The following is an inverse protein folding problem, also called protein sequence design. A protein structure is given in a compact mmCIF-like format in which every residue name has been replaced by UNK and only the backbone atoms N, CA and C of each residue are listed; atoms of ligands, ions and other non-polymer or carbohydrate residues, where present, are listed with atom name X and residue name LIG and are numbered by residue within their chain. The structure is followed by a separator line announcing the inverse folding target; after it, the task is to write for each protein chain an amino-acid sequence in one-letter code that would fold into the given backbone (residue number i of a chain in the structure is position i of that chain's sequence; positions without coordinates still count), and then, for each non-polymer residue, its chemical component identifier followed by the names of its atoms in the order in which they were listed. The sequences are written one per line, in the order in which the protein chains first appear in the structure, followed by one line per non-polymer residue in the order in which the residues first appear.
data_IF_182894268336
#
_entry.id   IF_182894268336
#
_cell.length_a   1.000
_cell.length_b   1.000
_cell.length_c   1.000
_cell.angle_alpha   90.00
_cell.angle_beta   90.00
_cell.angle_gamma   90.00
#
_symmetry.space_group_name_H-M   'P 1'
#
loop_
_entity.id
_entity.type
_entity.pdbx_description
1 polymer ?
#
# COMPACT_ATOMS: atom_id res chain seq x y z
N UNK A 1 77.09 -29.94 9.71
CA UNK A 1 76.86 -28.62 10.20
C UNK A 1 74.92 -28.52 9.51
N UNK A 2 74.10 -28.73 10.56
CA UNK A 2 72.92 -28.72 10.04
C UNK A 2 72.47 -26.98 9.41
N UNK A 3 71.46 -26.97 8.19
CA UNK A 3 70.94 -25.71 7.95
C UNK A 3 69.38 -26.01 8.23
N UNK A 4 69.34 -25.52 9.34
CA UNK A 4 67.75 -25.45 8.84
C UNK A 4 66.47 -23.93 8.39
N UNK A 5 65.91 -24.18 7.52
CA UNK A 5 65.05 -23.40 7.06
C UNK A 5 63.32 -23.17 7.65
N UNK A 6 64.10 -21.93 8.16
CA UNK A 6 62.40 -21.07 8.37
C UNK A 6 61.83 -20.81 7.97
N UNK A 7 60.63 -21.51 7.35
CA UNK A 7 59.43 -21.31 6.26
C UNK A 7 58.51 -20.20 7.33
N UNK A 8 58.41 -18.98 6.98
CA UNK A 8 57.39 -17.82 7.81
C UNK A 8 55.78 -17.72 6.76
N UNK A 9 54.95 -18.19 7.54
CA UNK A 9 53.77 -18.42 6.81
C UNK A 9 52.95 -16.74 6.96
N UNK A 10 52.71 -16.08 6.19
CA UNK A 10 52.23 -15.05 6.15
C UNK A 10 50.53 -15.50 5.71
N UNK A 11 50.32 -15.06 7.20
CA UNK A 11 48.63 -15.34 6.76
C UNK A 11 48.22 -13.38 6.26
N UNK A 12 47.65 -13.79 5.49
CA UNK A 12 46.75 -12.64 4.61
C UNK A 12 45.08 -13.29 5.35
N UNK A 13 44.77 -11.40 6.16
CA UNK A 13 43.58 -11.89 6.92
C UNK A 13 42.10 -11.35 5.58
N UNK A 14 41.07 -12.38 4.83
CA UNK A 14 40.28 -12.11 3.95
C UNK A 14 38.62 -11.46 4.88
N UNK A 15 39.50 -9.82 4.17
CA UNK A 15 38.18 -9.05 4.59
C UNK A 15 36.85 -9.28 3.84
N UNK A 16 35.87 -10.01 4.57
CA UNK A 16 34.96 -10.21 3.84
C UNK A 16 33.84 -8.77 3.87
N UNK A 17 33.97 -7.98 3.01
CA UNK A 17 33.15 -7.03 3.13
C UNK A 17 32.08 -7.45 2.70
N UNK A 18 31.19 -7.41 3.77
CA UNK A 18 29.26 -7.59 3.53
C UNK A 18 28.83 -5.96 2.70
N UNK A 19 28.61 -6.88 1.51
CA UNK A 19 27.70 -6.07 0.49
C UNK A 19 25.92 -5.64 1.28
N UNK A 20 25.65 -5.18 2.04
CA UNK A 20 24.47 -4.83 2.38
C UNK A 20 23.75 -4.43 1.22
N UNK A 21 23.00 -5.55 0.50
CA UNK A 21 21.73 -5.38 0.07
C UNK A 21 20.90 -4.81 0.36
N UNK A 22 20.39 -3.45 0.77
CA UNK A 22 19.11 -2.83 0.96
C UNK A 22 18.52 -2.93 -0.31
N UNK A 23 17.21 -3.87 0.53
CA UNK A 23 16.01 -4.32 -0.26
C UNK A 23 15.57 -3.12 -1.35
N UNK A 24 15.57 -3.32 -2.14
CA UNK A 24 14.92 -2.54 -3.53
C UNK A 24 13.43 -2.75 -3.71
N UNK A 25 12.48 -1.56 -3.88
CA UNK A 25 11.00 -2.00 -4.53
C UNK A 25 11.20 -2.22 -5.68
N UNK A 26 10.26 -3.00 -5.90
CA UNK A 26 9.77 -3.58 -7.35
C UNK A 26 8.40 -3.33 -7.91
N UNK A 27 7.93 -3.29 -8.96
CA UNK A 27 6.38 -2.92 -9.35
C UNK A 27 5.89 -4.11 -8.72
N UNK A 28 4.31 -3.87 -8.24
CA UNK A 28 3.63 -4.49 -7.90
C UNK A 28 2.22 -3.70 -8.10
N UNK A 29 1.11 -4.96 -9.01
CA UNK A 29 -0.04 -4.39 -9.08
C UNK A 29 -0.99 -5.43 -8.23
N UNK A 30 -1.90 -4.47 -7.31
CA UNK A 30 -2.85 -4.79 -6.14
C UNK A 30 -3.67 -5.78 -7.13
N UNK A 31 -4.01 -6.80 -6.74
CA UNK A 31 -5.24 -7.21 -7.77
C UNK A 31 -6.09 -7.30 -6.51
N UNK A 32 -6.70 -6.74 -6.33
CA UNK A 32 -8.11 -6.37 -5.50
C UNK A 32 -8.40 -5.11 -5.79
N UNK A 33 -7.25 -4.28 -5.66
CA UNK A 33 -7.43 -2.77 -6.00
C UNK A 33 -7.64 -2.78 -7.69
N UNK A 34 -6.81 -3.10 -8.27
CA UNK A 34 -5.76 -2.46 -9.32
C UNK A 34 -5.00 -1.54 -9.10
N UNK A 35 -4.33 -1.12 -8.31
CA UNK A 35 -3.30 -0.06 -7.55
C UNK A 35 -2.18 -0.93 -8.20
N UNK A 36 -1.19 0.42 -9.23
CA UNK A 36 -0.11 -0.24 -8.95
C UNK A 36 0.89 0.44 -8.11
N UNK A 37 1.94 -0.06 -7.61
CA UNK A 37 3.07 0.24 -6.68
C UNK A 37 4.21 -0.04 -6.63
N UNK A 38 4.98 0.58 -6.00
CA UNK A 38 6.48 0.56 -6.12
C UNK A 38 6.73 -0.46 -4.52
N UNK A 39 6.70 -2.05 -4.59
CA UNK A 39 6.77 -2.28 -3.56
C UNK A 39 7.63 -3.11 -2.70
N UNK A 40 8.18 -2.86 -1.58
CA UNK A 40 8.94 -3.84 -0.78
C UNK A 40 8.04 -4.91 0.01
N UNK A 41 9.16 -5.86 -0.08
CA UNK A 41 8.70 -7.38 0.53
C UNK A 41 9.92 -8.32 0.74
N UNK A 42 9.59 -8.06 2.21
CA UNK A 42 10.34 -8.92 3.07
C UNK A 42 10.16 -10.72 2.80
N UNK A 43 11.25 -10.85 2.18
CA UNK A 43 10.70 -12.54 1.68
C UNK A 43 10.81 -13.44 2.79
N UNK A 44 11.42 -13.22 4.32
CA UNK A 44 11.23 -13.87 5.51
C UNK A 44 9.98 -13.93 6.15
N UNK A 45 10.01 -12.48 6.58
CA UNK A 45 8.67 -12.39 7.19
C UNK A 45 7.14 -11.68 6.59
N UNK A 46 7.60 -11.99 4.94
CA UNK A 46 5.89 -11.91 4.20
C UNK A 46 5.41 -10.25 4.52
N UNK A 47 6.16 -9.44 5.03
CA UNK A 47 5.81 -7.96 5.31
C UNK A 47 5.59 -7.36 3.82
N UNK A 48 4.92 -6.34 3.51
CA UNK A 48 5.12 -5.91 2.83
C UNK A 48 4.40 -4.41 2.69
N UNK A 49 5.11 -3.50 2.08
CA UNK A 49 5.19 -1.87 1.58
C UNK A 49 5.07 -1.76 0.18
N UNK A 50 3.97 -1.52 -0.37
CA UNK A 50 3.53 -0.58 -1.06
C UNK A 50 3.72 1.01 -0.92
N UNK A 51 3.89 1.85 -2.28
CA UNK A 51 3.99 3.13 -2.57
C UNK A 51 3.55 3.62 -3.88
N UNK A 52 2.61 4.23 -3.76
CA UNK A 52 2.10 4.56 -5.35
C UNK A 52 1.92 6.68 -4.98
N UNK A 53 2.64 7.17 -5.97
CA UNK A 53 2.35 9.04 -6.16
C UNK A 53 2.02 9.41 -7.35
N UNK A 54 1.56 10.24 -7.39
CA UNK A 54 0.82 11.76 -8.19
C UNK A 54 2.53 11.26 -9.35
N UNK A 55 1.98 11.76 -10.62
CA UNK A 55 2.53 12.05 -11.50
C UNK A 55 3.62 13.19 -10.80
N UNK A 56 3.18 14.43 -10.60
CA UNK A 56 3.70 15.36 -10.44
C UNK A 56 3.68 15.20 -8.18
N UNK A 57 4.52 14.70 -7.98
CA UNK A 57 4.27 14.56 -5.78
C UNK A 57 3.93 15.81 -5.54
N UNK A 58 3.04 16.18 -4.52
CA UNK A 58 3.56 17.78 -3.83
C UNK A 58 3.25 17.01 -1.92
N UNK A 59 2.25 16.54 -1.62
CA UNK A 59 1.58 15.99 -0.23
C UNK A 59 0.84 15.06 -0.28
N UNK A 60 0.35 14.12 -0.91
CA UNK A 60 -0.20 12.94 -1.33
C UNK A 60 0.55 11.81 -1.18
N UNK A 61 0.22 10.93 -0.98
CA UNK A 61 0.28 9.26 -1.37
C UNK A 61 -0.19 8.45 -1.33
N UNK A 62 -0.60 7.11 -1.72
CA UNK A 62 -0.96 5.72 -1.40
C UNK A 62 -0.09 5.08 -1.38
N UNK A 63 -0.50 4.33 0.15
CA UNK A 63 0.16 3.37 0.27
C UNK A 63 -0.50 2.26 0.69
N UNK A 64 0.35 1.09 0.79
CA UNK A 64 -0.36 -0.90 0.89
C UNK A 64 0.42 -1.13 2.31
N UNK A 65 0.60 -1.51 3.83
CA UNK A 65 0.90 -2.31 4.18
C UNK A 65 0.14 -3.76 4.27
N UNK A 66 1.14 -5.06 4.12
CA UNK A 66 0.37 -5.99 4.38
C UNK A 66 1.68 -6.70 4.83
N UNK A 67 1.02 -7.56 5.88
CA UNK A 67 1.72 -8.65 6.80
C UNK A 67 0.99 -9.81 7.39
N UNK A 68 1.34 -11.26 7.37
CA UNK A 68 1.05 -12.04 7.80
C UNK A 68 0.80 -11.85 9.41
N UNK A 69 -0.57 -12.46 10.23
CA UNK A 69 -0.70 -12.38 11.57
C UNK A 69 -0.18 -13.43 12.10
N UNK A 70 0.16 -13.52 13.47
CA UNK A 70 0.40 -14.66 14.53
C UNK A 70 -1.25 -14.98 14.91
N UNK A 71 -1.11 -16.03 15.54
CA UNK A 71 -2.29 -16.69 16.02
C UNK A 71 -2.57 -15.26 17.67
N UNK A 72 -1.61 -15.05 18.11
CA UNK A 72 -2.02 -13.69 18.57
C UNK A 72 -2.59 -12.25 18.77
N UNK A 73 -2.29 -11.94 17.20
CA UNK A 73 -2.51 -10.80 16.31
C UNK A 73 -0.95 -10.53 15.56
N UNK A 74 -0.79 -8.83 16.10
CA UNK A 74 0.40 -8.27 15.58
C UNK A 74 0.18 -6.94 15.09
N UNK A 75 1.46 -6.12 14.97
CA UNK A 75 1.18 -4.89 14.66
C UNK A 75 2.62 -4.54 13.40
N UNK A 76 2.36 -3.92 12.09
CA UNK A 76 3.18 -3.80 11.39
C UNK A 76 2.71 -2.12 10.99
N UNK A 77 4.46 -1.46 10.75
CA UNK A 77 4.85 -0.02 10.67
C UNK A 77 5.83 0.23 9.29
N UNK A 78 5.58 1.57 8.82
CA UNK A 78 6.66 2.24 8.24
C UNK A 78 7.08 3.33 8.89
N UNK A 79 8.45 3.83 8.73
CA UNK A 79 9.01 4.94 8.69
C UNK A 79 9.10 5.65 7.15
N UNK A 80 8.68 6.83 7.27
CA UNK A 80 8.73 7.51 5.76
C UNK A 80 9.94 8.07 5.05
N UNK A 81 10.88 7.59 6.37
CA UNK A 81 12.52 7.76 5.51
C UNK A 81 13.37 6.44 6.06
N UNK A 82 14.52 6.81 6.26
CA UNK A 82 15.27 5.96 7.18
C UNK A 82 14.97 6.14 8.22
N UNK A 83 15.75 5.01 9.34
CA UNK A 83 15.67 5.35 10.73
C UNK A 83 14.34 5.59 11.65
N UNK A 84 14.33 5.24 12.80
CA UNK A 84 13.36 4.80 13.16
C UNK A 84 12.96 6.43 14.45
N UNK A 85 13.79 7.00 14.73
CA UNK A 85 14.01 8.69 15.25
C UNK A 85 13.79 9.70 14.30
N UNK A 86 12.87 10.66 14.00
CA UNK A 86 13.17 11.69 13.21
C UNK A 86 11.94 11.28 12.11
N UNK A 87 11.82 11.06 11.32
CA UNK A 87 10.23 10.73 10.40
C UNK A 87 9.35 10.69 11.07
N UNK A 88 8.15 10.49 10.41
CA UNK A 88 6.56 10.62 10.64
C UNK A 88 6.51 8.71 10.87
N UNK A 89 6.19 7.98 11.61
CA UNK A 89 6.46 6.97 11.70
C UNK A 89 4.25 6.40 11.38
N UNK A 90 3.90 5.55 10.72
CA UNK A 90 2.98 4.72 10.84
C UNK A 90 2.68 3.46 11.07
N UNK A 91 1.77 3.10 11.94
CA UNK A 91 1.27 1.78 12.58
C UNK A 91 0.30 1.70 12.29
N UNK A 92 0.11 0.22 12.02
CA UNK A 92 -1.21 -0.29 11.71
C UNK A 92 -1.81 -1.47 12.44
N UNK A 93 -2.70 -1.93 13.08
CA UNK A 93 -2.87 -3.25 13.92
C UNK A 93 -4.36 -3.74 13.52
N UNK A 94 -4.73 -4.55 13.69
CA UNK A 94 -5.79 -5.76 13.94
C UNK A 94 -6.95 -4.68 14.77
N UNK A 95 -7.96 -4.18 15.03
CA UNK A 95 -9.43 -3.89 16.03
C UNK A 95 -10.52 -5.27 15.60
N UNK A 96 -10.49 -5.94 15.85
CA UNK A 96 -11.55 -6.78 15.27
C UNK A 96 -11.00 -7.71 13.70
N UNK A 97 -12.38 -7.12 12.70
CA UNK A 97 -12.25 -7.23 11.89
C UNK A 97 -11.91 -6.02 10.91
N UNK A 98 -11.59 -4.74 11.58
CA UNK A 98 -11.33 -3.91 11.33
C UNK A 98 -9.81 -3.49 11.45
N UNK A 99 -9.25 -2.22 10.47
CA UNK A 99 -7.78 -1.82 11.19
C UNK A 99 -7.66 -0.58 11.43
N UNK A 100 -7.02 -0.72 12.88
CA UNK A 100 -6.82 0.45 13.67
C UNK A 100 -5.01 1.05 12.90
N UNK A 101 -5.57 1.95 12.89
CA UNK A 101 -3.67 2.93 12.60
C UNK A 101 -3.57 4.16 13.59
N UNK A 102 -2.27 4.31 13.38
CA UNK A 102 -2.03 5.74 13.89
C UNK A 102 -0.56 6.19 13.79
N UNK A 103 -0.71 7.68 13.54
CA UNK A 103 0.70 8.14 13.31
C UNK A 103 2.13 8.41 15.00
N UNK A 104 3.14 8.13 14.47
CA UNK A 104 3.50 8.13 15.58
C UNK A 104 4.98 9.12 15.26
N UNK A 105 5.50 9.71 16.83
CA UNK A 105 7.25 10.09 16.23
C UNK A 105 7.99 9.58 17.82
N UNK A 106 8.97 9.12 17.14
CA UNK A 106 10.38 8.53 17.89
C UNK A 106 10.81 9.27 18.41
N UNK A 107 11.53 9.81 19.64
CA UNK A 107 12.46 10.75 20.23
C UNK A 107 13.86 10.01 20.25
N UNK A 108 13.58 8.44 20.81
CA UNK A 108 14.44 7.57 21.17
C UNK A 108 14.05 6.27 20.75
N UNK A 109 15.38 5.14 20.67
CA UNK A 109 15.13 4.30 19.73
C UNK A 109 14.81 2.77 21.24
N UNK A 110 14.52 3.42 22.19
CA UNK A 110 14.04 2.41 23.70
C UNK A 110 12.45 2.64 23.96
N UNK A 111 11.75 3.30 23.16
CA UNK A 111 10.50 3.80 24.16
C UNK A 111 9.62 3.67 22.91
N UNK A 112 8.57 2.75 23.62
CA UNK A 112 7.12 3.19 22.33
C UNK A 112 6.98 4.59 21.22
N UNK A 113 7.09 4.73 20.43
CA UNK A 113 6.69 6.05 20.11
C UNK A 113 5.29 6.76 20.30
N UNK A 114 5.59 8.25 20.79
CA UNK A 114 4.03 8.29 21.04
C UNK A 114 3.18 9.32 19.58
N UNK A 115 1.76 9.29 20.08
CA UNK A 115 0.92 9.92 18.73
C UNK A 115 1.25 10.98 18.83
N UNK A 116 1.34 11.73 17.27
CA UNK A 116 1.40 12.71 16.74
C UNK A 116 0.33 12.99 15.73
N UNK A 117 -0.19 14.19 15.83
CA UNK A 117 -1.16 15.00 15.00
C UNK A 117 -0.43 15.74 14.26
N UNK A 118 -1.18 16.18 13.22
CA UNK A 118 -0.79 17.28 12.42
C UNK A 118 -2.04 17.62 11.21
N UNK A 119 -1.46 18.30 10.02
CA UNK A 119 -1.87 18.51 8.70
C UNK A 119 -1.91 17.30 7.91
N UNK A 120 -1.49 15.72 8.78
CA UNK A 120 -1.49 14.78 7.86
C UNK A 120 -2.77 14.19 8.05
N UNK A 121 -2.49 13.43 7.35
CA UNK A 121 -4.65 12.64 7.58
C UNK A 121 -4.12 11.05 7.19
N UNK A 122 -4.26 9.78 7.50
CA UNK A 122 -4.15 8.62 6.98
C UNK A 122 -5.69 8.25 6.82
N UNK A 123 -6.48 7.88 5.17
CA UNK A 123 -7.75 7.50 4.75
C UNK A 123 -7.53 6.09 4.60
N UNK A 124 -8.54 5.42 5.14
CA UNK A 124 -8.14 3.83 4.68
C UNK A 124 -9.17 4.30 3.18
N UNK A 125 -8.58 3.44 2.31
CA UNK A 125 -8.93 2.59 0.86
C UNK A 125 -10.17 1.42 1.12
N UNK A 126 -11.47 1.52 1.32
CA UNK A 126 -12.02 0.09 1.89
C UNK A 126 -11.68 -1.23 1.10
N UNK A 127 -12.23 -0.80 -0.13
CA UNK A 127 -11.64 -2.29 -0.89
C UNK A 127 -9.77 -2.49 -1.32
N UNK A 128 -9.53 -2.09 -0.64
CA UNK A 128 -7.97 -2.51 -0.59
C UNK A 128 -7.19 -3.06 1.29
N UNK A 129 -8.56 -2.79 2.17
CA UNK A 129 -8.56 -3.01 3.78
C UNK A 129 -8.65 -3.93 4.03
N UNK A 130 -8.21 -4.97 4.65
CA UNK A 130 -9.17 -6.09 5.52
C UNK A 130 -8.21 -7.07 6.59
N UNK A 131 -8.99 -7.75 7.35
CA UNK A 131 -8.20 -8.14 8.53
C UNK A 131 -8.79 -9.60 8.19
N UNK A 132 -8.11 -10.83 8.14
CA UNK A 132 -8.34 -12.00 8.47
C UNK A 132 -7.59 -13.11 9.67
N UNK A 133 -7.88 -14.06 9.82
CA UNK A 133 -6.98 -14.52 10.76
C UNK A 133 -5.41 -15.17 10.52
N UNK A 134 -5.58 -14.53 9.10
CA UNK A 134 -4.09 -15.03 9.13
C UNK A 134 -3.14 -14.00 8.50
N UNK A 135 -3.73 -13.04 7.93
CA UNK A 135 -3.13 -12.11 7.00
C UNK A 135 -3.69 -10.59 7.03
N UNK A 136 -3.62 -9.29 6.97
CA UNK A 136 -3.77 -8.28 7.28
C UNK A 136 -3.41 -7.38 6.63
N UNK A 137 -4.37 -6.28 5.31
CA UNK A 137 -3.92 -5.63 3.96
C UNK A 137 -4.90 -4.49 4.60
N UNK A 138 -3.55 -3.07 4.63
CA UNK A 138 -4.12 -2.19 4.72
C UNK A 138 -3.44 -0.89 3.83
N UNK A 139 -4.70 -0.63 3.09
CA UNK A 139 -4.42 0.18 1.45
C UNK A 139 -4.98 1.27 2.09
N UNK A 140 -4.41 2.96 2.16
CA UNK A 140 -4.57 3.66 2.41
C UNK A 140 -4.03 5.04 1.53
N UNK A 141 -5.06 6.38 1.78
CA UNK A 141 -4.44 7.24 1.28
C UNK A 141 -3.79 8.24 2.36
N UNK A 142 -2.67 8.83 2.12
CA UNK A 142 -1.53 9.52 3.49
C UNK A 142 -1.72 11.24 2.75
N UNK A 143 -2.38 11.76 3.35
CA UNK A 143 -2.79 13.29 2.84
C UNK A 143 -1.70 13.67 3.59
N UNK A 144 -1.20 15.02 2.99
CA UNK A 144 -0.13 15.65 3.66
C UNK A 144 0.91 15.50 4.26
N UNK A 145 1.46 13.78 3.78
CA UNK A 145 2.39 13.21 4.20
C UNK A 145 3.89 13.79 3.50
N UNK A 146 3.49 14.24 2.34
CA UNK A 146 4.93 14.72 2.05
C UNK A 146 5.58 15.69 2.20
N UNK A 147 6.13 16.08 3.30
CA UNK A 147 6.97 17.25 4.01
C UNK A 147 8.10 17.06 4.59
N UNK A 148 9.21 17.82 4.21
CA UNK A 148 10.47 18.20 5.01
C UNK A 148 10.54 17.57 6.45
N UNK A 149 9.41 18.20 6.78
CA UNK A 149 9.68 18.36 8.65
C UNK A 149 8.82 16.70 9.05
N UNK A 150 8.42 15.93 8.31
CA UNK A 150 8.12 14.66 8.72
C UNK A 150 9.27 13.31 7.96
N UNK A 151 10.64 14.08 7.58
CA UNK A 151 11.43 13.06 7.26
C UNK A 151 10.96 12.72 5.22
N UNK A 152 10.25 13.32 4.79
CA UNK A 152 9.55 13.05 3.44
C UNK A 152 9.35 13.82 2.46
N UNK A 153 10.40 14.43 1.79
CA UNK A 153 10.25 15.70 0.90
C UNK A 153 9.70 15.44 -0.13
N UNK A 154 8.85 15.76 -0.81
CA UNK A 154 8.66 16.33 -2.66
C UNK A 154 9.91 15.81 -3.31
N UNK A 155 11.05 16.51 -3.07
CA UNK A 155 12.62 16.43 -3.43
C UNK A 155 12.76 14.57 -3.54
N UNK A 156 12.20 14.22 -2.67
CA UNK A 156 12.96 12.84 -2.36
C UNK A 156 12.29 11.70 -3.32
N UNK A 157 10.77 11.87 -3.87
CA UNK A 157 9.84 11.46 -5.19
C UNK A 157 10.95 10.98 -6.14
N UNK A 158 11.74 12.56 -6.64
CA UNK A 158 12.38 12.13 -8.09
C UNK A 158 13.24 11.00 -8.34
N UNK A 159 13.69 10.14 -7.27
CA UNK A 159 14.76 9.30 -7.55
C UNK A 159 14.44 7.75 -6.44
N UNK A 160 15.61 7.22 -5.73
CA UNK A 160 15.39 5.96 -4.82
C UNK A 160 15.36 6.92 -3.64
N UNK A 161 14.82 6.26 -2.88
CA UNK A 161 14.99 7.05 -1.07
C UNK A 161 14.56 6.18 -0.64
N UNK A 162 15.53 5.92 0.78
CA UNK A 162 15.35 5.40 1.86
C UNK A 162 13.97 5.22 2.74
N UNK A 163 13.89 4.23 3.37
CA UNK A 163 12.44 4.11 4.19
C UNK A 163 12.62 2.59 4.95
N UNK A 164 11.78 2.72 6.45
CA UNK A 164 11.86 1.84 7.15
C UNK A 164 10.90 1.25 7.05
N UNK A 165 10.65 -0.25 7.65
CA UNK A 165 9.62 -1.22 8.27
C UNK A 165 10.18 -1.62 9.29
N UNK A 166 8.70 -2.33 9.96
CA UNK A 166 8.78 -2.49 11.58
C UNK A 166 7.74 -3.76 11.46
N UNK A 167 7.61 -4.75 11.73
CA UNK A 167 6.67 -6.11 12.05
C UNK A 167 7.02 -6.65 13.67
N UNK A 168 6.00 -6.89 14.76
CA UNK A 168 5.66 -7.41 15.57
C UNK A 168 4.63 -8.43 15.30
N UNK A 169 5.18 -9.59 16.19
CA UNK A 169 4.29 -10.98 16.17
C UNK A 169 3.02 -10.83 17.67
N UNK A 170 3.39 -10.06 18.18
CA UNK A 170 2.35 -9.88 19.53
C UNK A 170 1.82 -8.41 19.25
N UNK A 171 0.45 -9.38 19.60
CA UNK A 171 -0.40 -7.62 19.56
C UNK A 171 -0.02 -6.74 20.58
N UNK A 172 -0.79 -5.46 20.08
CA UNK A 172 -1.14 -4.31 20.95
C UNK A 172 -1.76 -4.68 22.26
N UNK A 173 -1.68 -3.95 23.10
CA UNK A 173 -2.79 -3.95 24.50
C UNK A 173 -4.16 -3.81 24.26
N UNK A 174 -4.33 -2.79 23.48
CA UNK A 174 -5.59 -2.17 23.36
C UNK A 174 -5.83 -1.93 22.10
N UNK A 175 -6.45 -2.50 21.36
CA UNK A 175 -6.75 -2.36 19.67
C UNK A 175 -7.55 -1.36 19.52
N UNK A 176 -8.12 -1.09 20.47
CA UNK A 176 -9.27 0.54 20.48
C UNK A 176 -8.66 1.69 20.33
N UNK A 177 -7.61 1.70 21.16
CA UNK A 177 -6.66 2.57 21.76
C UNK A 177 -5.56 2.99 20.54
N UNK A 178 -5.56 4.22 19.69
CA UNK A 178 -4.97 4.74 19.00
C UNK A 178 -3.02 5.22 19.59
N UNK A 179 -3.47 5.25 20.75
CA UNK A 179 -2.44 5.44 21.65
C UNK A 179 -1.85 4.47 22.26
N UNK A 180 -2.30 3.48 22.24
CA UNK A 180 -1.80 2.24 22.99
C UNK A 180 -0.47 1.44 22.71
N UNK A 181 0.67 1.18 23.32
CA UNK A 181 1.91 0.90 23.97
C UNK A 181 2.10 -0.21 22.37
N UNK A 182 2.93 0.13 21.73
CA UNK A 182 3.26 -0.56 20.32
C UNK A 182 4.66 -1.70 21.31
N UNK A 183 4.83 -2.57 21.17
CA UNK A 183 5.84 -3.56 21.64
C UNK A 183 6.92 -3.74 20.80
N UNK A 184 7.90 -4.10 21.31
CA UNK A 184 9.00 -4.20 20.30
C UNK A 184 8.68 -5.03 18.85
N UNK A 185 8.90 -4.76 17.75
CA UNK A 185 9.05 -5.15 16.23
C UNK A 185 9.84 -6.41 16.67
N UNK A 186 9.36 -7.73 16.84
CA UNK A 186 10.53 -8.96 16.61
C UNK A 186 10.19 -9.76 16.20
N UNK A 187 9.34 -9.52 15.09
CA UNK A 187 9.48 -10.26 13.91
C UNK A 187 10.28 -9.87 13.15
N UNK A 188 10.27 -8.42 12.67
CA UNK A 188 12.05 -7.86 11.98
C UNK A 188 11.61 -6.83 11.62
N UNK A 189 12.78 -5.67 11.27
CA UNK A 189 12.30 -4.42 11.13
C UNK A 189 13.67 -4.28 9.83
N UNK A 190 14.24 -2.96 9.35
CA UNK A 190 15.11 -3.00 8.51
C UNK A 190 14.56 -1.38 7.51
N UNK A 191 15.75 -1.25 7.34
CA UNK A 191 15.85 -0.68 5.94
C UNK A 191 15.62 -1.15 4.64
N UNK A 192 14.90 -0.02 3.37
CA UNK A 192 14.68 -0.65 2.28
C UNK A 192 14.88 0.64 1.67
N UNK A 193 15.05 0.52 -0.25
CA UNK A 193 15.34 1.16 -0.97
C UNK A 193 13.90 1.71 -1.89
N UNK A 194 13.47 2.40 -1.78
CA UNK A 194 12.09 2.77 -2.49
C UNK A 194 12.38 3.69 -4.01
N UNK A 195 11.99 3.24 -4.87
CA UNK A 195 12.56 3.82 -6.13
C UNK A 195 10.97 4.59 -6.17
N UNK A 196 11.14 5.60 -5.82
CA UNK A 196 9.85 6.76 -5.79
C UNK A 196 9.53 7.34 -7.35
N UNK A 197 10.58 7.33 -8.30
CA UNK A 197 10.14 8.09 -9.27
C UNK A 197 9.90 7.08 -10.02
N UNK A 198 9.78 5.93 -9.73
CA UNK A 198 8.90 4.47 -10.74
C UNK A 198 7.31 4.41 -9.74
N UNK A 199 7.32 4.97 -9.11
CA UNK A 199 5.79 4.44 -8.19
C UNK A 199 4.92 5.85 -8.81
N UNK A 200 5.44 6.70 -9.43
CA UNK A 200 4.30 8.29 -10.30
C UNK A 200 3.49 7.32 -11.29
N UNK A 201 2.13 7.82 -11.18
CA UNK A 201 1.13 7.34 -11.87
C UNK A 201 0.30 8.62 -12.22
N UNK A 202 0.04 8.37 -13.26
CA UNK A 202 -1.33 9.88 -13.72
C UNK A 202 -2.89 9.10 -12.88
N UNK A 203 -2.94 7.77 -13.12
CA UNK A 203 -3.57 7.24 -12.37
C UNK A 203 -3.81 7.70 -10.80
N UNK A 204 -2.79 8.12 -10.19
CA UNK A 204 -3.02 8.39 -8.98
C UNK A 204 -4.24 9.00 -8.35
N UNK A 205 -4.97 9.93 -9.03
CA UNK A 205 -6.54 10.92 -8.98
C UNK A 205 -7.56 9.68 -8.45
N UNK A 206 -7.94 8.42 -9.96
CA UNK A 206 -8.69 7.95 -9.59
C UNK A 206 -8.34 7.12 -8.32
N UNK A 207 -7.08 6.43 -7.73
CA UNK A 207 -6.83 5.19 -7.07
C UNK A 207 -7.55 6.24 -5.45
N UNK A 208 -7.45 7.37 -5.64
CA UNK A 208 -7.27 8.32 -4.52
C UNK A 208 -8.58 8.48 -4.05
N UNK A 209 -9.64 8.37 -5.00
CA UNK A 209 -11.03 8.32 -5.04
C UNK A 209 -11.95 7.50 -4.67
N UNK A 210 -11.30 5.71 -4.23
CA UNK A 210 -11.60 4.96 -3.65
C UNK A 210 -11.05 4.97 -2.08
N UNK A 211 -10.99 6.09 -1.77
CA UNK A 211 -10.76 6.47 0.03
C UNK A 211 -12.11 6.86 0.33
N UNK A 212 -13.27 7.44 -1.10
CA UNK A 212 -14.32 8.11 -0.81
C UNK A 212 -14.74 9.00 -1.68
N UNK A 213 -15.79 9.26 -2.39
CA UNK A 213 -15.97 10.26 -3.23
C UNK A 213 -15.98 11.30 -3.05
N UNK A 214 -15.96 12.28 -1.42
CA UNK A 214 -15.40 13.47 -1.89
C UNK A 214 -13.62 13.98 -1.39
N UNK A 215 -13.15 12.58 -1.58
CA UNK A 215 -11.74 13.04 -1.58
C UNK A 215 -11.04 13.65 -3.16
N UNK A 216 -10.98 15.27 -2.57
CA UNK A 216 -9.64 15.47 -3.86
C UNK A 216 -8.61 15.53 -3.49
N UNK A 217 -7.82 14.92 -4.00
CA UNK A 217 -6.27 14.56 -3.84
C UNK A 217 -5.43 15.21 -4.89
N UNK A 218 -4.72 16.28 -3.99
CA UNK A 218 -3.31 17.05 -5.12
C UNK A 218 -2.71 16.19 -5.75
N UNK A 219 -2.65 16.42 -7.04
CA UNK A 219 -1.83 15.56 -8.17
C UNK A 219 -2.55 14.97 -9.08
N UNK A 220 -3.82 14.89 -8.71
CA UNK A 220 -4.72 14.26 -10.19
C UNK A 220 -4.90 14.82 -11.57
N UNK A 221 -4.29 14.63 -12.67
CA UNK A 221 -4.44 15.18 -13.69
C UNK A 221 -5.91 15.00 -14.98
N UNK A 222 -6.42 13.67 -14.00
CA UNK A 222 -8.34 12.95 -14.25
C UNK A 222 -8.58 14.09 -13.88
N UNK A 223 -9.30 15.27 -14.67
CA UNK A 223 -10.29 15.79 -14.36
C UNK A 223 -11.87 15.17 -13.77
N UNK A 224 -12.15 15.65 -12.31
CA UNK A 224 -13.10 15.38 -11.48
C UNK A 224 -14.16 15.50 -12.79
N UNK A 225 -14.93 15.08 -13.19
CA UNK A 225 -16.37 15.62 -13.75
C UNK A 225 -17.12 15.91 -12.40
N UNK A 226 -17.93 16.64 -12.52
CA UNK A 226 -18.39 17.67 -11.36
C UNK A 226 -19.66 16.82 -11.11
N UNK A 227 -20.38 15.75 -10.24
CA UNK A 227 -21.61 15.62 -9.99
C UNK A 227 -22.61 16.87 -9.86
N UNK A 228 -23.25 17.13 -10.69
CA UNK A 228 -24.29 18.43 -10.55
C UNK A 228 -25.08 18.33 -9.48
N UNK A 229 -25.22 18.86 -8.85
CA UNK A 229 -26.21 19.04 -7.79
C UNK A 229 -27.45 19.31 -8.30
N UNK A 230 -28.61 17.93 -7.91
CA UNK A 230 -30.16 18.24 -8.58
C UNK A 230 -30.49 17.98 -9.41
N UNK A 231 -31.42 17.09 -9.66
CA UNK A 231 -32.97 17.01 -9.24
C UNK A 231 -33.00 15.37 -8.81
N UNK A 232 -33.75 15.19 -8.21
CA UNK A 232 -35.00 14.43 -7.68
C UNK A 232 -36.26 14.71 -8.63
N UNK A 233 -35.96 14.41 -9.85
CA UNK A 233 -37.28 14.48 -10.17
C UNK A 233 -38.24 13.26 -10.61
N UNK A 234 -39.52 14.04 -10.22
CA UNK A 234 -40.71 13.30 -9.48
C UNK A 234 -41.16 12.23 -11.07
N UNK A 235 -41.39 11.36 -10.15
CA UNK A 235 -42.33 9.93 -11.03
C UNK A 235 -43.74 10.62 -11.52
N UNK A 236 -44.23 11.23 -12.25
CA UNK A 236 -45.35 11.36 -12.99
C UNK A 236 -45.36 10.67 -14.27
N UNK A 237 -46.54 9.96 -14.14
CA UNK A 237 -46.88 9.16 -15.59
C UNK A 237 -47.38 9.45 -16.59
N UNK A 238 -47.69 9.01 -17.62
CA UNK A 238 -48.58 9.20 -19.03
C UNK A 238 -48.04 8.42 -20.20
N UNK A 239 -48.93 6.96 -20.40
CA UNK A 239 -49.10 6.26 -21.36
C UNK A 239 -49.21 7.23 -22.89
N UNK A 240 -48.42 6.32 -23.93
CA UNK A 240 -48.84 6.42 -24.87
C UNK A 240 -48.15 5.65 -26.07
N UNK A 241 -49.36 4.74 -26.38
CA UNK A 241 -49.05 3.86 -27.92
C UNK A 241 -48.55 4.07 -29.05
N UNK A 242 -48.50 3.36 -29.88
CA UNK A 242 -48.17 3.49 -31.49
C UNK A 242 -46.64 3.81 -31.88
N UNK A 243 -46.88 2.78 -33.12
CA UNK A 243 -47.57 1.88 -33.84
C UNK A 243 -46.24 0.95 -34.60
N UNK A 244 -46.34 -0.29 -35.02
CA UNK A 244 -45.49 -0.83 -35.49
C UNK A 244 -46.32 -1.67 -36.81
N UNK A 245 -45.77 -1.71 -37.88
CA UNK A 245 -45.93 -1.90 -39.54
C UNK A 245 -44.65 -2.04 -39.86
N UNK A 246 -44.03 -2.68 -40.74
CA UNK A 246 -44.24 -3.31 -41.84
C UNK A 246 -43.55 -4.90 -41.92
N UNK A 247 -44.75 -6.21 -42.09
CA UNK A 247 -44.79 -6.99 -43.87
C UNK A 247 -43.93 -7.39 -44.30
N UNK A 248 -43.26 -8.61 -43.51
CA UNK A 248 -43.93 -10.15 -45.16
C UNK A 248 -42.85 -9.80 -45.85
N UNK A 249 -42.49 -11.02 -46.44
CA UNK A 249 -42.92 -12.76 -46.69
C UNK A 249 -41.78 -13.32 -47.56
N UNK A 250 -41.78 -14.70 -47.05
CA UNK A 250 -41.99 -15.66 -48.29
C UNK A 250 -41.32 -17.25 -48.07
N UNK A 251 -42.41 -17.79 -48.24
CA UNK A 251 -42.51 -18.99 -48.36
C UNK A 251 -41.13 -19.74 -48.84
N UNK A 252 -40.72 -20.68 -48.17
CA UNK A 252 -41.67 -22.17 -47.66
C UNK A 252 -41.53 -23.50 -48.26
N UNK A 253 -40.64 -24.80 -48.03
CA UNK A 253 -40.77 -25.92 -47.97
C UNK A 253 -40.27 -27.16 -47.14
N UNK A 254 -41.06 -27.66 -46.53
CA UNK A 254 -40.71 -28.84 -45.89
C UNK A 254 -40.48 -30.17 -46.62
N UNK A 255 -39.29 -30.79 -45.84
CA UNK A 255 -38.95 -32.03 -46.20
C UNK A 255 -38.76 -32.73 -44.96
N UNK A 256 -39.32 -33.97 -44.56
CA UNK A 256 -39.03 -35.04 -43.79
C UNK A 256 -37.85 -36.08 -43.88
N UNK A 257 -37.71 -36.29 -42.91
CA UNK A 257 -37.10 -37.86 -42.61
C UNK A 257 -35.05 -38.03 -42.73
N UNK A 258 -34.21 -38.75 -42.40
CA UNK A 258 -34.50 -39.54 -41.31
C UNK A 258 -33.34 -39.72 -40.33
N UNK A 259 -34.09 -40.87 -39.61
CA UNK A 259 -33.15 -41.38 -38.45
C UNK A 259 -31.82 -42.13 -38.96
N UNK A 260 -31.34 -41.86 -38.08
CA UNK A 260 -29.72 -43.46 -37.60
C UNK A 260 -28.57 -44.08 -38.73
N UNK A 261 -27.29 -43.82 -38.45
CA UNK A 261 -26.50 -44.61 -37.89
C UNK A 261 -25.10 -44.43 -38.46
N UNK A 262 -24.57 -45.65 -37.62
CA UNK A 262 -23.13 -45.66 -37.54
C UNK A 262 -22.23 -44.57 -36.33
#
# INVERSE_FOLDING_TARGET
MMITLSTTALLFPLHFLALSNAQTTAPFTDPVTGIQFQRFFGAKTQFGFGIALPENPTTDFIGQITFPLTAAGGWGGIALADDMVGPLLLAAWPNGNEVQSSFRLASTEEASPPVVAGSFNVVPIPSGTSVNGTNMSFTFLCRNCIDSKLGFAAGNTLGTFGMGWALAGRPVRDPADAATELSFHDEGFDEFDAQLNAARSPLFGEWALLAGADIVSNGSTTAVTPVAPGTGGGFSGGDGDDEGEDDEESEGAEVESDDEDD
#
